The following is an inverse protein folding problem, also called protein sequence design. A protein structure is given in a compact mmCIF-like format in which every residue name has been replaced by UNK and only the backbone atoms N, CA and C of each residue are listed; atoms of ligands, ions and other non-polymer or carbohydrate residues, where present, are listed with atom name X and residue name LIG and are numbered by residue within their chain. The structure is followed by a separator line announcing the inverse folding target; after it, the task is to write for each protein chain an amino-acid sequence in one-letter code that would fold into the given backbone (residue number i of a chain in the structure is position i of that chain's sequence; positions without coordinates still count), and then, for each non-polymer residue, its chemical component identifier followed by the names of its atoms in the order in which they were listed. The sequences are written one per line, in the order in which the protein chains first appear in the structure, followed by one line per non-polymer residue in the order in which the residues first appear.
data_IF_455522974534
#
_entry.id   IF_455522974534
#
_cell.length_a   1.000
_cell.length_b   1.000
_cell.length_c   1.000
_cell.angle_alpha   90.00
_cell.angle_beta   90.00
_cell.angle_gamma   90.00
#
_symmetry.space_group_name_H-M   'P 1'
#
loop_
_entity.id
_entity.type
_entity.pdbx_description
1 polymer ?
#
# COMPACT_ATOMS: atom_id res chain seq x y z
N UNK A 1 21.88 -4.88 22.66
CA UNK A 1 21.42 -5.53 22.18
C UNK A 1 19.92 -5.98 22.22
N UNK A 2 19.65 -5.75 23.58
CA UNK A 2 18.12 -5.48 23.67
C UNK A 2 17.67 -3.95 23.99
N UNK A 3 18.89 -3.00 23.50
CA UNK A 3 18.21 -1.65 23.59
C UNK A 3 17.70 -1.09 22.59
N UNK A 4 17.53 -1.67 21.27
CA UNK A 4 16.55 -1.47 19.87
C UNK A 4 15.03 -1.95 20.04
N UNK A 5 14.79 -2.95 21.18
CA UNK A 5 13.69 -3.40 21.39
C UNK A 5 13.32 -2.83 22.93
N UNK A 6 13.42 -2.00 23.55
CA UNK A 6 13.25 -1.00 24.71
C UNK A 6 12.57 0.28 23.87
N UNK A 7 13.27 0.57 22.59
CA UNK A 7 12.15 1.85 21.93
C UNK A 7 11.25 1.92 21.21
N UNK A 8 10.16 0.95 21.00
CA UNK A 8 9.43 1.05 20.32
C UNK A 8 8.36 -0.30 20.79
N UNK A 9 7.37 0.68 21.28
CA UNK A 9 6.30 -0.09 22.02
C UNK A 9 4.90 0.15 20.66
N UNK A 10 5.46 -1.51 20.10
CA UNK A 10 4.67 -1.96 18.85
C UNK A 10 2.95 -1.46 19.12
N UNK A 11 2.34 -2.20 20.27
CA UNK A 11 1.00 -2.08 20.86
C UNK A 11 0.33 -0.52 20.68
N UNK A 12 1.78 0.68 21.44
CA UNK A 12 1.70 2.11 21.36
C UNK A 12 1.37 2.54 20.08
N UNK A 13 2.22 2.14 19.04
CA UNK A 13 2.27 2.49 17.68
C UNK A 13 1.24 1.90 16.56
N UNK A 14 0.66 0.81 16.91
CA UNK A 14 -0.52 0.61 16.92
C UNK A 14 -1.96 1.16 16.77
N UNK A 15 -2.14 1.50 18.04
CA UNK A 15 -3.10 2.68 18.52
C UNK A 15 -2.70 4.13 17.38
N UNK A 16 -1.72 4.70 17.14
CA UNK A 16 -1.08 5.67 16.80
C UNK A 16 -1.60 5.62 15.45
N UNK A 17 -1.29 4.72 14.53
CA UNK A 17 -1.77 4.04 13.18
C UNK A 17 -3.38 4.01 12.87
N UNK A 18 -4.03 3.17 14.04
CA UNK A 18 -5.46 3.23 14.41
C UNK A 18 -5.77 4.40 13.95
N UNK A 19 -5.58 5.49 14.56
CA UNK A 19 -6.04 7.02 14.68
C UNK A 19 -5.61 7.67 13.22
N UNK A 20 -4.33 7.45 12.84
CA UNK A 20 -4.02 7.89 11.44
C UNK A 20 -4.70 7.42 10.56
N UNK A 21 -4.91 5.84 10.63
CA UNK A 21 -5.75 5.23 9.44
C UNK A 21 -7.63 5.75 9.48
N UNK A 22 -7.92 6.12 10.58
CA UNK A 22 -9.10 6.70 10.48
C UNK A 22 -9.52 8.35 10.17
N UNK A 23 -8.54 8.52 10.12
CA UNK A 23 -8.40 10.47 9.57
C UNK A 23 -8.08 10.04 8.55
N UNK A 24 -7.40 9.14 7.39
CA UNK A 24 -7.29 9.09 5.99
C UNK A 24 -8.51 8.72 5.50
N UNK A 25 -9.43 7.40 6.28
CA UNK A 25 -10.39 7.13 5.39
C UNK A 25 -11.60 8.28 5.83
N UNK A 26 -12.03 9.30 6.79
CA UNK A 26 -12.72 10.41 6.71
C UNK A 26 -12.21 11.27 5.88
N UNK A 27 -11.34 11.34 5.60
CA UNK A 27 -10.81 12.19 4.64
C UNK A 27 -11.32 12.12 3.13
N UNK A 28 -10.42 10.84 3.06
CA UNK A 28 -10.99 10.26 1.51
C UNK A 28 -12.58 9.84 1.51
N UNK A 29 -13.14 9.79 2.90
CA UNK A 29 -14.89 10.13 1.85
C UNK A 29 -15.31 11.04 2.10
N UNK A 30 -14.85 11.89 2.73
CA UNK A 30 -14.89 13.34 2.09
C UNK A 30 -14.90 13.81 1.00
N UNK A 31 -13.20 13.96 0.61
CA UNK A 31 -13.29 13.82 -0.91
C UNK A 31 -14.21 12.78 -1.96
N UNK A 32 -14.53 11.68 -1.48
CA UNK A 32 -15.30 10.90 -2.59
C UNK A 32 -16.68 11.52 -2.39
N UNK A 33 -17.31 11.88 -1.45
CA UNK A 33 -18.54 12.62 -1.57
C UNK A 33 -18.34 13.98 -2.39
N UNK A 34 -17.44 14.76 -2.47
CA UNK A 34 -17.38 15.66 -2.98
C UNK A 34 -17.19 15.57 -4.81
N UNK A 35 -16.30 14.31 -5.39
CA UNK A 35 -16.09 13.75 -6.48
C UNK A 35 -17.45 13.45 -7.19
N UNK A 36 -18.38 13.01 -6.38
CA UNK A 36 -19.51 12.68 -6.20
C UNK A 36 -20.59 13.49 -6.81
N UNK A 37 -20.53 14.92 -6.05
CA UNK A 37 -21.31 15.91 -5.96
C UNK A 37 -21.07 16.59 -6.68
N UNK A 38 -19.47 16.97 -7.41
CA UNK A 38 -19.23 17.61 -8.27
C UNK A 38 -18.90 17.51 -9.78
N UNK A 39 -19.24 16.08 -9.48
CA UNK A 39 -18.68 15.14 -11.15
C UNK A 39 -20.01 15.29 -12.26
N UNK A 40 -21.15 16.30 -12.28
CA UNK A 40 -22.61 16.09 -12.52
C UNK A 40 -22.70 17.60 -13.49
N UNK A 41 -21.76 17.79 -14.15
CA UNK A 41 -21.96 19.28 -14.73
C UNK A 41 -21.29 19.30 -16.25
N UNK A 42 -21.81 19.01 -17.27
CA UNK A 42 -21.54 19.57 -18.65
C UNK A 42 -21.92 18.46 -19.49
N UNK A 43 -22.71 18.78 -20.47
CA UNK A 43 -23.34 18.02 -21.65
C UNK A 43 -22.45 19.14 -23.11
N UNK A 44 -21.81 18.67 -23.88
CA UNK A 44 -22.01 19.68 -25.19
C UNK A 44 -21.62 18.62 -26.18
N UNK A 45 -21.75 18.53 -27.52
CA UNK A 45 -21.31 16.68 -28.46
C UNK A 45 -19.95 16.78 -29.75
N UNK A 46 -19.20 18.05 -29.12
CA UNK A 46 -17.92 17.71 -29.07
C UNK A 46 -17.08 17.12 -28.51
N UNK A 47 -17.56 16.46 -27.34
CA UNK A 47 -17.22 16.62 -26.34
C UNK A 47 -16.47 14.94 -25.80
N UNK A 48 -17.22 13.88 -26.88
CA UNK A 48 -17.25 12.72 -26.42
C UNK A 48 -16.09 11.53 -25.89
N UNK A 49 -15.10 11.77 -26.84
CA UNK A 49 -13.51 11.12 -26.53
C UNK A 49 -13.02 11.85 -25.45
N UNK A 50 -12.79 13.41 -25.23
CA UNK A 50 -12.43 13.65 -24.13
C UNK A 50 -12.74 13.95 -22.64
N UNK A 51 -14.27 13.41 -22.89
CA UNK A 51 -15.65 12.85 -21.91
C UNK A 51 -15.04 11.03 -21.42
N UNK A 52 -14.73 10.31 -22.11
CA UNK A 52 -14.07 9.31 -21.95
C UNK A 52 -13.08 9.18 -21.39
N UNK A 53 -12.12 9.79 -21.83
CA UNK A 53 -10.97 9.36 -21.18
C UNK A 53 -10.87 10.25 -19.41
N UNK A 54 -11.68 11.50 -19.50
CA UNK A 54 -12.03 12.37 -18.20
C UNK A 54 -13.29 11.78 -17.07
N UNK A 55 -14.12 10.34 -17.85
CA UNK A 55 -15.04 9.52 -17.02
C UNK A 55 -14.23 8.18 -16.63
N UNK A 56 -13.17 7.63 -17.62
CA UNK A 56 -12.41 6.84 -16.96
C UNK A 56 -11.38 7.38 -16.08
N UNK A 57 -11.11 8.64 -15.38
CA UNK A 57 -10.02 8.79 -14.74
C UNK A 57 -10.70 9.35 -13.44
N UNK A 58 -12.13 10.13 -13.94
CA UNK A 58 -13.04 9.50 -12.40
C UNK A 58 -13.43 8.80 -12.28
N UNK A 59 -14.03 7.96 -13.06
CA UNK A 59 -14.04 6.32 -12.18
C UNK A 59 -12.89 5.58 -11.81
N UNK A 60 -11.35 5.55 -12.07
CA UNK A 60 -10.58 5.09 -11.76
C UNK A 60 -10.42 6.16 -10.19
N UNK A 61 -10.67 7.25 -9.58
CA UNK A 61 -10.43 7.90 -8.56
C UNK A 61 -10.88 7.42 -7.75
N UNK A 62 -12.76 7.76 -7.85
CA UNK A 62 -13.88 7.00 -7.17
C UNK A 62 -13.31 5.51 -7.12
N UNK A 63 -12.69 3.99 -7.69
CA UNK A 63 -12.75 2.90 -7.43
C UNK A 63 -11.50 2.98 -6.19
N UNK A 64 -9.97 3.95 -6.32
CA UNK A 64 -8.90 4.37 -5.42
C UNK A 64 -9.65 4.70 -4.98
N UNK A 65 -10.22 5.56 -4.18
CA UNK A 65 -11.07 6.33 -3.00
C UNK A 65 -11.86 5.04 -1.98
N UNK A 66 -12.36 4.62 -2.99
CA UNK A 66 -13.00 3.50 -1.84
C UNK A 66 -12.64 2.36 -1.17
N UNK A 67 -11.23 2.02 -2.87
CA UNK A 67 -9.95 0.90 -1.73
C UNK A 67 -9.49 1.95 -0.69
N UNK A 68 -8.85 3.02 -0.20
CA UNK A 68 -8.29 3.47 0.44
C UNK A 68 -9.14 3.92 1.61
N UNK A 69 -10.56 3.82 1.94
CA UNK A 69 -11.33 3.71 2.97
C UNK A 69 -11.99 2.45 3.06
N UNK A 70 -11.85 1.25 2.34
CA UNK A 70 -11.78 -0.22 2.36
C UNK A 70 -10.76 -0.27 3.65
N UNK A 71 -9.40 -0.38 3.34
CA UNK A 71 -8.31 -0.64 3.42
C UNK A 71 -7.31 -0.05 4.79
N UNK A 72 -8.38 1.22 4.86
CA UNK A 72 -7.95 2.54 6.49
C UNK A 72 -9.28 1.43 7.16
N UNK A 73 -9.91 1.44 6.92
CA UNK A 73 -11.33 0.77 8.05
C UNK A 73 -10.56 -0.50 8.33
N UNK A 74 -10.24 -1.63 7.44
CA UNK A 74 -9.81 -2.63 7.89
C UNK A 74 -8.67 -2.52 8.94
N UNK A 75 -7.42 -1.94 8.10
CA UNK A 75 -6.77 -1.56 8.90
C UNK A 75 -6.52 -1.01 10.66
N UNK A 76 -7.39 -0.05 10.48
CA UNK A 76 -7.91 0.49 11.72
C UNK A 76 -8.51 -0.21 13.10
N UNK A 77 -9.01 -1.02 12.66
CA UNK A 77 -9.58 -2.45 13.30
C UNK A 77 -8.61 -2.92 13.61
N UNK A 78 -7.40 -3.76 12.61
CA UNK A 78 -6.57 -4.69 13.51
C UNK A 78 -5.35 -3.97 14.26
N UNK A 79 -5.28 -2.40 13.91
CA UNK A 79 -4.21 -1.85 14.68
C UNK A 79 -4.99 -1.34 16.08
N UNK A 80 -6.45 -1.25 15.97
CA UNK A 80 -6.82 -1.60 17.67
C UNK A 80 -6.66 -2.32 18.57
N UNK A 81 -6.92 -3.59 17.64
CA UNK A 81 -6.91 -4.81 18.43
C UNK A 81 -5.32 -5.03 18.64
N UNK A 82 -4.77 -4.82 17.74
CA UNK A 82 -3.14 -4.92 18.39
C UNK A 82 -2.15 -4.36 19.41
N UNK A 83 -3.33 -3.17 19.09
CA UNK A 83 -2.88 -1.99 20.52
C UNK A 83 -3.58 -2.31 21.81
N UNK A 84 -4.15 -3.51 21.97
CA UNK A 84 -5.22 -4.22 22.95
C UNK A 84 -4.18 -5.52 23.58
N UNK A 85 -3.35 -6.00 23.17
CA UNK A 85 -2.65 -6.98 23.40
C UNK A 85 -1.57 -6.62 24.07
N UNK A 86 -1.23 -7.58 25.49
CA UNK A 86 -0.47 -7.28 26.50
C UNK A 86 1.15 -7.54 26.38
N UNK A 87 1.43 -8.82 25.60
CA UNK A 87 2.58 -9.67 25.67
C UNK A 87 3.09 -8.62 23.92
N UNK A 88 4.55 -8.14 24.11
CA UNK A 88 5.28 -7.51 23.27
C UNK A 88 5.61 -8.53 22.28
N UNK A 89 5.96 -9.81 21.84
CA UNK A 89 5.76 -10.23 21.03
C UNK A 89 4.92 -10.70 20.26
N UNK A 90 3.60 -11.08 20.80
CA UNK A 90 2.60 -11.03 19.78
C UNK A 90 1.73 -9.96 19.19
N UNK A 91 2.25 -8.91 20.25
CA UNK A 91 2.07 -7.43 19.52
C UNK A 91 2.73 -6.40 18.40
N UNK A 92 4.24 -7.54 18.00
CA UNK A 92 4.69 -7.42 17.02
C UNK A 92 4.36 -7.72 15.63
N UNK A 93 3.87 -9.25 15.65
CA UNK A 93 3.46 -9.93 14.87
C UNK A 93 2.51 -9.35 14.30
N UNK A 94 0.91 -9.49 15.08
CA UNK A 94 0.22 -8.64 14.97
C UNK A 94 0.17 -7.56 14.11
N UNK A 95 1.18 -6.29 14.88
CA UNK A 95 1.25 -5.37 14.24
C UNK A 95 1.88 -5.50 12.99
N UNK A 96 2.45 -6.04 12.46
CA UNK A 96 3.28 -6.75 11.18
C UNK A 96 2.18 -6.91 10.42
N UNK A 97 1.42 -8.03 10.45
CA UNK A 97 0.28 -8.01 10.05
C UNK A 97 -0.99 -7.10 9.26
N UNK A 98 -0.77 -6.48 10.89
CA UNK A 98 -1.92 -5.01 10.35
C UNK A 98 -1.31 -3.87 9.67
N UNK A 99 0.02 -3.63 9.51
CA UNK A 99 0.58 -2.78 9.13
C UNK A 99 1.04 -2.57 7.43
N UNK A 100 0.21 -3.92 6.89
CA UNK A 100 -0.01 -4.19 5.48
C UNK A 100 -1.14 -3.17 5.21
N UNK A 101 -2.01 -2.86 5.54
CA UNK A 101 -3.32 -1.99 5.62
C UNK A 101 -2.65 -0.28 5.54
N UNK A 102 -1.80 -0.75 6.44
CA UNK A 102 -1.30 1.19 6.46
C UNK A 102 -0.67 1.15 5.47
N UNK A 103 0.52 0.54 4.42
CA UNK A 103 1.27 0.34 3.17
C UNK A 103 0.32 0.76 2.47
N UNK A 104 -1.13 0.12 2.08
CA UNK A 104 -1.92 -0.17 1.41
C UNK A 104 -2.42 1.29 1.11
N UNK A 105 -3.15 2.05 2.11
CA UNK A 105 -3.70 3.10 2.72
C UNK A 105 -2.75 4.17 2.03
N UNK A 106 -1.77 4.04 2.50
CA UNK A 106 -0.45 5.29 2.24
C UNK A 106 -0.69 5.70 0.39
N UNK A 107 -0.31 4.43 -0.01
CA UNK A 107 0.05 4.29 -1.33
C UNK A 107 -1.69 4.69 -2.11
N UNK A 108 -2.41 4.45 -1.78
CA UNK A 108 -3.62 4.47 -2.52
C UNK A 108 -4.55 5.73 -2.13
N UNK A 109 -4.12 7.03 -1.09
CA UNK A 109 -4.49 7.80 -1.04
C UNK A 109 -3.36 8.91 -1.39
N UNK A 110 -2.09 8.61 -1.97
CA UNK A 110 -1.39 9.63 -2.78
C UNK A 110 -1.89 9.00 -4.39
N UNK A 111 -1.96 8.33 -4.45
CA UNK A 111 -2.78 7.96 -5.65
C UNK A 111 -4.04 8.40 -6.17
N UNK A 112 -4.70 8.51 -5.32
CA UNK A 112 -6.14 9.09 -5.75
C UNK A 112 -5.74 10.77 -5.88
N UNK A 113 -4.78 11.20 -4.58
CA UNK A 113 -4.60 12.80 -4.72
C UNK A 113 -3.88 13.25 -6.69
N UNK A 114 -2.94 12.65 -6.79
CA UNK A 114 -2.44 12.30 -8.26
C UNK A 114 -3.70 12.61 -9.21
N UNK A 115 -4.72 11.07 -8.82
CA UNK A 115 -5.49 11.25 -9.29
C UNK A 115 -6.87 13.07 -9.66
N UNK A 116 -6.68 12.58 -8.35
CA UNK A 116 -7.29 14.06 -8.30
C UNK A 116 -7.14 15.32 -8.91
N UNK A 117 -5.45 15.48 -8.65
CA UNK A 117 -5.51 16.44 -9.53
C UNK A 117 -5.08 16.66 -10.85
N UNK A 118 -5.20 15.14 -11.25
CA UNK A 118 -5.11 15.12 -13.44
C UNK A 118 -6.72 15.53 -13.47
N UNK A 119 -7.77 14.87 -12.31
CA UNK A 119 -9.09 15.26 -13.35
C UNK A 119 -9.68 16.75 -12.74
N UNK A 120 -8.87 17.73 -11.87
CA UNK A 120 -9.59 18.92 -11.76
C UNK A 120 -8.65 20.14 -12.44
N UNK A 121 -7.44 19.94 -13.05
CA UNK A 121 -5.99 20.18 -13.58
C UNK A 121 -6.60 21.56 -14.71
N UNK A 122 -7.78 20.79 -15.38
CA UNK A 122 -7.92 21.84 -16.38
C UNK A 122 -9.34 23.13 -15.71
N UNK A 123 -9.38 22.87 -14.84
CA UNK A 123 -11.05 23.42 -13.82
C UNK A 123 -10.55 24.60 -12.93
N UNK A 124 -9.12 24.35 -12.40
CA UNK A 124 -8.01 24.79 -11.50
C UNK A 124 -7.45 25.58 -12.09
N UNK A 125 -7.21 25.38 -13.26
CA UNK A 125 -5.54 25.89 -14.17
C UNK A 125 -4.27 25.72 -13.15
N UNK A 126 -4.38 24.48 -12.69
CA UNK A 126 -3.34 24.25 -11.67
C UNK A 126 -1.83 24.08 -12.63
N UNK A 127 -1.34 24.03 -13.60
CA UNK A 127 -0.11 24.15 -14.02
C UNK A 127 0.49 22.95 -13.93
N UNK A 128 1.68 22.92 -13.14
CA UNK A 128 2.63 21.77 -12.69
C UNK A 128 2.12 20.58 -11.75
N UNK A 129 0.89 20.86 -11.24
CA UNK A 129 1.10 20.56 -9.75
C UNK A 129 0.63 19.32 -9.77
N UNK A 130 0.13 18.39 -11.27
CA UNK A 130 -0.11 16.63 -10.66
C UNK A 130 1.17 16.15 -11.10
N UNK A 131 2.92 16.84 -11.60
CA UNK A 131 3.89 16.58 -11.38
C UNK A 131 4.43 16.94 -10.08
N UNK A 132 4.09 17.82 -9.09
CA UNK A 132 4.07 17.65 -8.10
C UNK A 132 4.06 16.39 -7.15
N UNK A 133 2.74 16.17 -7.09
CA UNK A 133 1.55 15.26 -6.46
C UNK A 133 2.23 13.70 -6.77
N UNK A 134 2.79 13.89 -8.03
CA UNK A 134 3.79 12.42 -8.36
C UNK A 134 5.14 11.95 -8.09
N UNK A 135 5.87 13.59 -7.70
CA UNK A 135 7.07 12.77 -6.99
C UNK A 135 6.92 13.25 -5.61
N UNK A 136 5.71 13.59 -4.92
CA UNK A 136 5.19 13.44 -3.76
C UNK A 136 5.08 11.96 -3.53
N UNK A 137 4.25 11.63 -4.27
CA UNK A 137 3.69 10.21 -4.17
C UNK A 137 4.88 9.32 -4.24
N UNK A 138 6.25 9.43 -4.75
CA UNK A 138 7.28 8.59 -5.12
C UNK A 138 7.64 8.67 -4.02
N UNK A 139 7.97 10.03 -3.20
CA UNK A 139 9.01 10.40 -1.50
C UNK A 139 8.60 9.36 -0.89
N UNK A 140 6.77 9.39 -0.13
CA UNK A 140 6.21 8.93 0.60
C UNK A 140 6.19 7.03 0.37
N UNK A 141 6.86 6.82 -0.71
CA UNK A 141 6.79 5.36 -1.00
C UNK A 141 7.98 4.81 -1.03
N UNK A 142 9.06 5.50 -1.18
CA UNK A 142 10.29 5.07 -0.54
C UNK A 142 10.45 5.19 0.93
N UNK A 143 10.08 6.17 1.52
CA UNK A 143 10.14 6.10 2.89
C UNK A 143 8.96 4.61 3.44
N UNK A 144 7.78 4.57 3.02
CA UNK A 144 7.17 3.69 3.22
C UNK A 144 8.00 1.99 2.68
N UNK A 145 8.70 2.39 1.60
CA UNK A 145 9.51 0.96 1.35
C UNK A 145 10.81 0.95 2.04
N UNK A 146 11.41 1.89 2.93
CA UNK A 146 12.30 1.67 4.22
C UNK A 146 11.61 1.11 5.08
N UNK A 147 11.09 2.06 5.53
CA UNK A 147 9.67 1.13 7.21
C UNK A 147 9.14 -0.55 6.83
N UNK A 148 8.98 -0.65 5.99
CA UNK A 148 8.80 -2.03 5.37
C UNK A 148 10.12 -3.05 5.33
N UNK A 149 11.16 -2.31 5.02
CA UNK A 149 12.03 -3.21 5.24
C UNK A 149 13.02 -3.39 6.42
N UNK A 150 12.77 -2.47 7.30
CA UNK A 150 13.26 -2.32 8.67
C UNK A 150 12.22 -3.33 9.17
N UNK A 151 10.94 -3.91 8.93
CA UNK A 151 10.25 -4.21 9.55
C UNK A 151 10.45 -5.72 9.26
N UNK A 152 10.89 -5.90 8.03
CA UNK A 152 11.51 -7.19 7.42
C UNK A 152 12.38 -7.95 8.15
N UNK A 153 13.62 -6.82 8.34
CA UNK A 153 14.61 -7.18 8.70
C UNK A 153 14.80 -7.92 10.29
N UNK A 154 13.80 -6.63 11.22
CA UNK A 154 13.20 -6.87 12.38
C UNK A 154 12.61 -8.36 12.51
N UNK A 155 11.68 -8.80 11.86
CA UNK A 155 11.25 -9.87 11.43
C UNK A 155 11.78 -11.25 11.56
N UNK A 156 12.83 -11.14 10.68
CA UNK A 156 13.80 -12.07 11.03
C UNK A 156 14.60 -12.31 12.16
N UNK A 157 15.13 -11.11 12.67
CA UNK A 157 15.79 -11.13 14.34
C UNK A 157 14.61 -12.01 15.23
N UNK A 158 13.84 -11.60 15.31
CA UNK A 158 12.99 -11.96 15.85
C UNK A 158 12.35 -13.72 15.74
N UNK A 159 12.43 -13.92 14.57
CA UNK A 159 12.14 -15.78 14.08
C UNK A 159 14.13 -16.57 14.68
N UNK A 160 13.36 -17.52 15.85
CA UNK A 160 14.72 -18.38 16.73
C UNK A 160 15.15 -18.83 15.36
N UNK A 161 14.98 -18.99 14.09
CA UNK A 161 15.31 -19.22 12.86
C UNK A 161 16.92 -18.51 12.20
N UNK A 162 16.91 -17.04 12.89
CA UNK A 162 18.36 -16.68 12.39
C UNK A 162 19.08 -17.31 13.66
N UNK A 163 19.41 -17.85 14.39
CA UNK A 163 20.28 -18.58 15.56
C UNK A 163 20.74 -19.68 14.88
N UNK A 164 20.02 -20.05 13.82
CA UNK A 164 20.80 -21.40 12.69
C UNK A 164 21.41 -20.89 11.62
N UNK A 165 21.29 -19.79 11.18
CA UNK A 165 21.80 -19.06 9.78
C UNK A 165 22.48 -17.72 10.24
N UNK A 166 22.95 -17.13 11.29
CA UNK A 166 23.50 -15.97 11.62
C UNK A 166 25.01 -16.74 11.91
N UNK A 167 25.05 -17.91 11.56
CA UNK A 167 27.00 -18.42 11.65
C UNK A 167 27.48 -18.22 10.29
N UNK A 168 27.91 -16.72 9.99
CA UNK A 168 28.63 -16.31 8.76
C UNK A 168 28.32 -16.38 7.33
N UNK A 169 28.66 -15.25 6.98
CA UNK A 169 28.74 -14.92 5.42
C UNK A 169 27.27 -14.48 4.46
N UNK A 170 26.29 -14.03 5.25
CA UNK A 170 25.05 -13.84 4.16
C UNK A 170 24.75 -12.16 3.78
N UNK A 171 25.66 -11.20 4.31
CA UNK A 171 25.34 -9.60 3.65
C UNK A 171 25.35 -9.56 1.97
N UNK A 172 25.75 -10.84 1.65
CA UNK A 172 25.58 -10.98 0.26
C UNK A 172 24.01 -11.28 -0.73
N UNK A 173 23.22 -12.23 0.13
CA UNK A 173 22.20 -12.40 -0.38
C UNK A 173 21.15 -11.86 -0.08
N UNK A 174 21.47 -10.97 1.40
CA UNK A 174 20.54 -9.53 0.88
C UNK A 174 20.22 -8.71 0.18
N UNK A 175 21.64 -9.16 -0.62
CA UNK A 175 22.33 -7.59 -1.65
C UNK A 175 21.55 -8.16 -2.81
N UNK A 176 21.77 -9.54 -3.37
CA UNK A 176 21.03 -9.88 -4.15
C UNK A 176 20.56 -10.28 -4.53
N UNK A 177 19.39 -11.03 -3.26
CA UNK A 177 17.71 -10.44 -3.10
C UNK A 177 17.08 -9.53 -3.47
N UNK A 178 17.21 -8.25 -2.88
CA UNK A 178 16.97 -7.22 -3.16
C UNK A 178 17.46 -6.73 -4.84
N UNK A 179 18.38 -7.35 -5.31
CA UNK A 179 18.60 -6.87 -6.83
C UNK A 179 17.42 -7.91 -7.54
N UNK A 180 17.39 -8.81 -6.95
CA UNK A 180 16.69 -9.77 -8.22
C UNK A 180 15.14 -9.86 -7.38
N UNK A 181 14.88 -9.00 -6.30
CA UNK A 181 13.35 -8.18 -6.27
C UNK A 181 13.18 -7.09 -6.98
N UNK A 182 14.21 -6.24 -7.08
CA UNK A 182 14.05 -5.04 -7.83
C UNK A 182 14.29 -5.64 -9.69
N UNK A 183 14.66 -7.11 -9.91
CA UNK A 183 14.65 -6.87 -11.63
C UNK A 183 13.34 -7.89 -11.03
N UNK A 184 12.41 -8.22 -10.53
CA UNK A 184 11.25 -8.75 -10.95
C UNK A 184 9.87 -7.81 -10.07
N UNK A 185 10.76 -6.70 -9.47
CA UNK A 185 9.19 -5.45 -10.15
C UNK A 185 9.93 -5.54 -11.36
N UNK A 186 11.33 -4.66 -11.86
CA UNK A 186 10.91 -4.15 -12.95
C UNK A 186 10.24 -4.99 -14.04
N UNK A 187 10.34 -6.54 -14.23
CA UNK A 187 9.53 -7.33 -14.53
C UNK A 187 8.17 -7.54 -14.73
N UNK A 188 7.87 -7.39 -13.48
CA UNK A 188 6.38 -6.94 -12.99
C UNK A 188 5.79 -5.47 -13.84
N UNK A 189 6.65 -4.85 -13.79
CA UNK A 189 6.13 -3.48 -14.36
C UNK A 189 6.33 -3.35 -15.56
N UNK A 190 7.41 -3.92 -16.16
CA UNK A 190 7.63 -4.16 -17.71
C UNK A 190 6.71 -4.97 -18.32
N UNK A 191 5.84 -5.77 -17.95
CA UNK A 191 4.77 -6.81 -18.28
C UNK A 191 3.24 -6.05 -17.55
N UNK A 192 3.25 -5.18 -16.75
CA UNK A 192 2.29 -4.35 -17.03
C UNK A 192 2.45 -3.42 -18.07
N UNK A 193 3.87 -3.25 -18.87
CA UNK A 193 3.27 -2.20 -19.64
C UNK A 193 2.85 -2.30 -20.61
N UNK A 194 3.19 -3.59 -21.50
CA UNK A 194 2.35 -4.33 -22.46
C UNK A 194 1.58 -5.20 -22.89
N UNK A 195 0.93 -5.66 -21.90
CA UNK A 195 -0.26 -6.77 -22.20
C UNK A 195 -1.48 -6.84 -21.70
N UNK A 196 -2.41 -5.31 -21.55
CA UNK A 196 -3.94 -5.14 -21.13
C UNK A 196 -3.87 -3.93 -21.36
N UNK A 197 -5.17 -4.01 -21.89
CA UNK A 197 -5.83 -2.81 -21.99
C UNK A 197 -5.84 -1.65 -20.77
N UNK A 198 -6.20 -0.14 -21.24
CA UNK A 198 -5.71 0.75 -19.51
C UNK A 198 -6.52 0.77 -18.69
N UNK A 199 -7.94 0.39 -18.97
CA UNK A 199 -8.96 -0.32 -18.31
C UNK A 199 -8.62 -1.07 -17.56
N UNK A 200 -8.58 -2.57 -17.98
CA UNK A 200 -8.07 -3.63 -16.75
C UNK A 200 -6.74 -3.52 -16.15
N UNK A 201 -5.73 -2.67 -16.51
CA UNK A 201 -5.06 -2.62 -15.69
C UNK A 201 -4.95 -1.65 -14.40
N UNK A 202 -5.68 -0.71 -15.00
CA UNK A 202 -6.33 0.15 -13.43
C UNK A 202 -7.20 -0.44 -12.40
N UNK A 203 -8.19 -1.26 -12.88
CA UNK A 203 -8.82 -2.30 -11.80
C UNK A 203 -8.41 -3.07 -11.69
N UNK A 204 -7.01 -3.85 -12.35
CA UNK A 204 -6.53 -5.01 -11.75
C UNK A 204 -5.36 -4.39 -10.22
N UNK A 205 -4.68 -3.43 -10.63
CA UNK A 205 -4.02 -2.79 -9.56
C UNK A 205 -5.19 -2.34 -8.18
N UNK A 206 -6.19 -1.78 -8.50
CA UNK A 206 -6.98 -1.38 -7.16
C UNK A 206 -7.62 -2.92 -6.15
N UNK A 207 -7.82 -3.94 -7.45
CA UNK A 207 -8.32 -4.84 -6.89
C UNK A 207 -7.23 -6.22 -5.75
N UNK A 208 -5.89 -5.84 -6.49
CA UNK A 208 -4.70 -6.45 -5.79
C UNK A 208 -4.74 -5.93 -4.54
N UNK A 209 -4.82 -4.52 -4.08
CA UNK A 209 -5.00 -3.60 -2.81
C UNK A 209 -5.71 -4.05 -2.01
N UNK A 210 -7.25 -4.25 -2.21
CA UNK A 210 -8.30 -4.94 -1.71
C UNK A 210 -8.36 -6.43 -1.20
N UNK A 211 -7.71 -7.16 -2.47
CA UNK A 211 -7.57 -8.32 -1.87
C UNK A 211 -6.59 -8.75 -0.85
N UNK A 212 -5.43 -8.21 -0.52
CA UNK A 212 -4.34 -8.31 -0.13
C UNK A 212 -4.79 -7.25 1.89
N UNK A 213 -5.38 -6.90 1.30
CA UNK A 213 -6.38 -5.73 2.54
C UNK A 213 -6.98 -7.23 3.17
N UNK A 214 -7.96 -7.86 2.77
CA UNK A 214 -8.44 -8.84 2.59
C UNK A 214 -7.92 -9.81 3.58
N UNK A 215 -6.78 -10.27 2.80
CA UNK A 215 -6.03 -11.31 2.95
C UNK A 215 -5.19 -10.96 4.63
N UNK A 216 -4.91 -10.03 4.60
CA UNK A 216 -3.92 -9.45 6.17
C UNK A 216 -5.13 -9.92 7.08
N UNK A 217 -6.61 -8.98 6.81
CA UNK A 217 -7.36 -9.11 7.87
C UNK A 217 -7.72 -10.50 7.97
N UNK A 218 -8.22 -11.60 7.23
CA UNK A 218 -8.39 -13.14 7.71
C UNK A 218 -7.01 -13.90 8.36
N UNK A 219 -5.95 -13.54 7.73
CA UNK A 219 -5.22 -14.01 8.48
C UNK A 219 -4.67 -13.39 10.12
N UNK A 220 -4.62 -12.14 10.27
CA UNK A 220 -4.60 -11.48 11.35
C UNK A 220 -5.74 -12.51 11.98
N UNK A 221 -7.32 -12.53 11.95
CA UNK A 221 -8.23 -13.66 12.61
C UNK A 221 -7.45 -14.80 13.01
N UNK A 222 -6.99 -15.39 12.04
CA UNK A 222 -6.46 -17.04 12.01
C UNK A 222 -5.06 -17.15 13.35
N UNK A 223 -4.65 -15.80 13.21
CA UNK A 223 -3.46 -15.63 14.44
C UNK A 223 -4.59 -15.25 15.67
N UNK A 224 -4.54 -14.54 15.82
CA UNK A 224 -5.51 -14.28 17.16
C UNK A 224 -6.64 -15.46 17.66
N UNK A 225 -7.18 -16.71 16.65
CA UNK A 225 -8.40 -17.53 16.97
C UNK A 225 -7.55 -18.81 17.43
N UNK A 226 -6.44 -19.06 16.58
CA UNK A 226 -6.29 -20.36 16.26
C UNK A 226 -4.76 -20.36 16.76
N UNK A 227 -3.98 -19.61 16.55
CA UNK A 227 -2.27 -19.11 17.07
C UNK A 227 -2.07 -19.34 18.38
N UNK A 228 -2.78 -17.89 19.06
CA UNK A 228 -2.60 -17.48 20.17
C UNK A 228 -3.22 -18.06 21.46
N UNK A 229 -4.80 -18.94 20.83
CA UNK A 229 -5.45 -18.90 21.32
C UNK A 229 -5.14 -20.97 22.33
N UNK A 230 -4.48 -21.38 21.27
CA UNK A 230 -3.95 -22.42 21.32
C UNK A 230 -2.91 -22.96 22.29
N UNK A 231 -2.69 -23.01 23.13
CA UNK A 231 -1.58 -23.43 24.45
C UNK A 231 -0.32 -24.55 24.10
N UNK A 232 -0.19 -24.56 22.37
CA UNK A 232 0.59 -25.38 21.87
C UNK A 232 1.81 -24.56 21.51
N UNK A 233 2.29 -24.98 22.52
CA UNK A 233 3.96 -24.18 22.66
C UNK A 233 5.26 -24.63 21.54
N UNK A 234 4.15 -25.65 20.46
CA UNK A 234 5.36 -26.17 19.56
C UNK A 234 5.26 -25.94 17.68
N UNK A 235 5.07 -24.62 17.40
CA UNK A 235 4.68 -23.64 15.75
C UNK A 235 5.52 -22.90 15.94
N UNK A 236 6.93 -22.48 16.25
CA UNK A 236 7.83 -21.03 16.12
C UNK A 236 8.38 -21.01 14.71
N UNK A 237 8.34 -21.69 14.13
CA UNK A 237 9.12 -21.86 12.18
C UNK A 237 8.06 -21.08 11.44
N UNK A 238 7.01 -22.41 10.85
CA UNK A 238 6.29 -22.33 10.01
C UNK A 238 5.23 -21.33 10.13
N UNK A 239 5.30 -20.58 11.12
CA UNK A 239 3.96 -19.85 11.68
C UNK A 239 4.61 -18.19 11.15
N UNK A 240 6.31 -18.24 11.81
CA UNK A 240 6.98 -16.74 11.41
C UNK A 240 7.36 -17.07 10.15
N UNK A 241 7.11 -17.98 9.11
CA UNK A 241 7.64 -18.03 8.17
C UNK A 241 6.72 -17.55 7.16
N UNK A 242 5.33 -18.18 7.72
CA UNK A 242 3.93 -17.40 7.18
C UNK A 242 3.83 -15.99 6.99
N UNK A 243 3.91 -15.25 8.48
CA UNK A 243 3.61 -14.17 8.82
C UNK A 243 4.88 -13.07 7.79
N UNK A 244 6.07 -13.58 7.51
CA UNK A 244 6.81 -12.89 7.02
C UNK A 244 6.32 -12.54 5.27
N UNK A 245 5.97 -13.85 5.08
CA UNK A 245 5.18 -14.03 3.72
C UNK A 245 4.47 -13.18 2.91
N UNK A 246 3.58 -13.23 3.98
CA UNK A 246 1.68 -12.45 4.30
C UNK A 246 2.21 -11.03 4.24
N UNK A 247 3.34 -10.41 5.10
CA UNK A 247 3.59 -9.14 4.99
C UNK A 247 4.42 -8.86 3.87
N UNK A 248 5.60 -9.75 2.96
CA UNK A 248 6.45 -9.15 1.91
C UNK A 248 5.41 -9.08 0.85
N UNK A 249 4.14 -10.12 0.37
CA UNK A 249 3.61 -10.05 -0.80
C UNK A 249 2.51 -9.02 -0.03
N UNK A 250 2.01 -8.90 0.89
CA UNK A 250 0.93 -7.73 1.23
C UNK A 250 1.05 -6.84 1.20
N UNK A 251 2.68 -6.12 1.36
CA UNK A 251 2.91 -4.83 1.09
C UNK A 251 3.48 -4.75 -0.48
N UNK A 252 4.66 -5.57 -0.83
CA UNK A 252 4.85 -5.47 -2.19
C UNK A 252 4.17 -5.49 -3.26
N UNK A 253 3.28 -6.21 -3.53
CA UNK A 253 2.71 -6.72 -4.77
C UNK A 253 1.74 -4.95 -4.83
N UNK A 254 1.01 -4.94 -3.66
CA UNK A 254 0.00 -3.73 -3.83
C UNK A 254 0.84 -2.54 -4.40
N UNK A 255 2.14 -2.18 -4.13
CA UNK A 255 3.14 -1.05 -4.37
C UNK A 255 3.31 -0.73 -5.42
N UNK A 256 4.11 -1.97 -5.95
CA UNK A 256 4.44 -2.47 -7.38
C UNK A 256 2.83 -2.02 -8.47
N UNK A 257 1.63 -3.03 -8.26
CA UNK A 257 0.83 -2.43 -9.21
C UNK A 257 0.64 -1.02 -9.09
N UNK A 258 0.23 -0.26 -7.76
CA UNK A 258 0.02 1.32 -7.86
C UNK A 258 1.19 2.38 -8.33
N UNK A 259 2.65 2.06 -7.81
CA UNK A 259 3.73 3.16 -8.35
C UNK A 259 3.87 2.48 -9.54
N UNK A 260 3.50 1.32 -10.29
CA UNK A 260 4.34 1.06 -11.66
C UNK A 260 2.53 1.79 -12.59
N UNK A 261 1.23 1.83 -11.98
CA UNK A 261 0.17 2.76 -12.67
C UNK A 261 0.47 4.13 -12.56
N UNK A 262 1.34 4.45 -11.59
CA UNK A 262 1.24 6.11 -11.13
C UNK A 262 2.28 5.93 -12.51
N UNK A 263 3.67 5.36 -12.18
CA UNK A 263 4.40 5.96 -13.49
C UNK A 263 3.60 6.52 -15.04
N UNK A 264 3.12 5.31 -15.17
CA UNK A 264 2.00 4.69 -16.49
C UNK A 264 1.81 6.16 -16.85
N UNK A 265 0.55 6.73 -15.53
CA UNK A 265 0.03 8.07 -15.71
C UNK A 265 0.98 9.15 -16.11
N UNK A 266 1.69 8.82 -15.35
CA UNK A 266 2.93 10.43 -15.40
C UNK A 266 3.52 10.28 -16.91
N UNK A 267 3.97 9.56 -17.26
CA UNK A 267 4.10 9.26 -18.70
C UNK A 267 3.23 9.89 -19.62
N UNK A 268 2.50 9.27 -19.42
CA UNK A 268 0.90 9.76 -20.50
C UNK A 268 0.49 11.28 -20.32
N UNK A 269 0.78 11.71 -18.97
CA UNK A 269 0.56 13.22 -19.09
C UNK A 269 1.76 14.24 -19.57
N UNK A 270 2.89 13.63 -19.74
CA UNK A 270 4.16 14.00 -20.22
C UNK A 270 4.36 14.40 -21.32
N UNK A 271 4.04 13.24 -22.67
CA UNK A 271 3.98 12.90 -23.71
C UNK A 271 2.86 13.78 -24.01
N UNK A 272 1.79 14.02 -23.62
CA UNK A 272 0.61 15.51 -24.01
C UNK A 272 0.73 16.56 -24.13
N UNK A 273 1.79 16.54 -23.04
CA UNK A 273 2.62 18.01 -22.78
C UNK A 273 3.18 18.42 -23.70
N UNK A 274 4.05 17.51 -24.51
CA UNK A 274 4.92 18.03 -25.75
C UNK A 274 4.25 18.02 -26.73
N UNK A 275 2.97 17.38 -27.22
CA UNK A 275 2.27 17.52 -28.40
C UNK A 275 1.35 19.08 -28.07
N UNK A 276 1.28 19.81 -27.35
CA UNK A 276 0.60 20.77 -27.53
C UNK A 276 1.21 22.13 -27.53
N UNK A 277 2.43 21.91 -27.40
CA UNK A 277 3.41 23.36 -27.39
C UNK A 277 4.17 23.33 -29.16
#
# INVERSE_FOLDING_TARGET
MQDFLNFTNFCELAVGYAKWLTAISTVSTTVLVLVLTLGGCKEGKNEEERNRAKNDYRTLLIGVLFAVIFSSFIGALLMTETGSVQHNSEGFRLFMIASINVHISIILFFFAMMLLSIFYAETLKLGDQPYAVFYFLIAVDLVSFAWFLSMLISSFKYSEFTRAIFIEEYWVTASISSLIFMGIIYLLTYYFRETVEMVRKFHFAVIVCVIFSSVSALYYVYVIEFNMNSQHIQQNSLSNINDILIYTFGVLLPKIAITGLAIYLFSKLRDGSKNSA
#
